data_IF_735741530228
#
_entry.id   IF_735741530228
#
_cell.length_a   1.000
_cell.length_b   1.000
_cell.length_c   1.000
_cell.angle_alpha   90.00
_cell.angle_beta   90.00
_cell.angle_gamma   90.00
#
_symmetry.space_group_name_H-M   'P 1'
#
loop_
_entity.id
_entity.type
_entity.pdbx_description
1 polymer ?
#
# COMPACT_ATOMS: atom_id res chain seq x y z
N UNK A 1 -22.10 -6.81 -15.58
CA UNK A 1 -20.89 -5.85 -15.43
C UNK A 1 -19.57 -6.59 -15.77
N UNK A 2 -18.62 -6.74 -15.90
CA UNK A 2 -17.65 -7.38 -16.79
C UNK A 2 -16.70 -7.10 -15.39
N UNK A 3 -16.31 -8.44 -15.02
CA UNK A 3 -14.96 -8.65 -13.63
C UNK A 3 -13.62 -7.70 -14.14
N UNK A 4 -13.19 -6.75 -13.20
CA UNK A 4 -12.29 -5.76 -12.87
C UNK A 4 -11.10 -6.36 -11.70
N UNK A 5 -10.51 -7.07 -13.15
CA UNK A 5 -9.51 -8.20 -12.09
C UNK A 5 -8.69 -7.68 -11.37
N UNK A 6 -8.23 -6.33 -12.00
CA UNK A 6 -6.81 -5.34 -12.05
C UNK A 6 -7.28 -4.69 -10.54
N UNK A 7 -8.37 -4.32 -10.20
CA UNK A 7 -9.27 -3.25 -9.33
C UNK A 7 -9.18 -4.73 -8.21
N UNK A 8 -9.52 -5.78 -8.45
CA UNK A 8 -9.57 -6.83 -6.81
C UNK A 8 -8.36 -6.93 -6.82
N UNK A 9 -7.27 -7.18 -7.34
CA UNK A 9 -5.76 -7.07 -7.69
C UNK A 9 -4.95 -6.02 -6.43
N UNK A 10 -5.72 -5.05 -6.64
CA UNK A 10 -5.02 -3.77 -6.32
C UNK A 10 -5.65 -3.75 -5.08
N UNK A 11 -6.72 -4.05 -4.71
CA UNK A 11 -7.15 -3.72 -3.37
C UNK A 11 -6.90 -5.09 -2.42
N UNK A 12 -7.17 -5.98 -3.06
CA UNK A 12 -5.72 -6.89 -2.27
C UNK A 12 -4.17 -6.99 -1.86
N UNK A 13 -3.51 -6.33 -2.92
CA UNK A 13 -2.44 -6.30 -2.88
C UNK A 13 -1.52 -4.58 -2.88
N UNK A 14 -2.15 -3.95 -2.52
CA UNK A 14 -1.81 -2.55 -1.88
C UNK A 14 -0.60 -2.31 -0.38
N UNK A 15 -1.01 -3.70 0.18
CA UNK A 15 -0.35 -3.75 1.81
C UNK A 15 0.75 -5.05 1.72
N UNK A 16 0.96 -5.58 0.13
CA UNK A 16 2.26 -6.41 0.52
C UNK A 16 3.22 -5.76 0.64
N UNK A 17 3.83 -4.69 0.67
CA UNK A 17 4.95 -4.46 1.31
C UNK A 17 5.18 -4.16 2.46
N UNK A 18 4.02 -4.39 3.61
CA UNK A 18 3.95 -4.33 5.13
C UNK A 18 5.17 -5.66 5.30
N UNK A 19 5.25 -6.74 4.32
CA UNK A 19 5.97 -7.63 4.91
C UNK A 19 7.51 -7.79 4.85
N UNK A 20 7.68 -6.74 4.64
CA UNK A 20 9.29 -6.81 4.45
C UNK A 20 9.88 -6.12 5.63
N UNK A 21 8.76 -5.86 6.54
CA UNK A 21 9.80 -5.39 8.08
C UNK A 21 9.69 -6.36 9.00
N UNK A 22 8.90 -7.44 8.71
CA UNK A 22 8.70 -8.71 9.35
C UNK A 22 8.14 -8.14 10.65
N UNK A 23 7.09 -7.18 10.86
CA UNK A 23 6.68 -7.08 12.12
C UNK A 23 5.22 -7.69 12.29
N UNK A 24 5.39 -8.64 13.75
CA UNK A 24 4.04 -8.60 14.23
C UNK A 24 3.08 -7.52 14.02
N UNK A 25 1.67 -8.00 14.06
CA UNK A 25 0.70 -6.99 14.23
C UNK A 25 1.06 -5.90 15.31
N UNK A 26 1.17 -6.92 16.53
CA UNK A 26 1.60 -5.69 18.33
C UNK A 26 2.61 -4.46 17.18
N UNK A 27 3.95 -5.22 17.08
CA UNK A 27 4.98 -4.67 16.18
C UNK A 27 4.07 -3.33 15.02
N UNK A 28 3.07 -3.83 14.20
CA UNK A 28 2.93 -2.58 13.79
C UNK A 28 2.39 -1.39 14.22
N UNK A 29 1.61 -2.28 14.86
CA UNK A 29 0.57 -0.89 16.28
C UNK A 29 1.40 -0.03 16.50
N UNK A 30 2.59 -0.67 17.46
CA UNK A 30 3.38 0.36 18.50
C UNK A 30 4.22 1.28 17.01
N UNK A 31 4.65 0.62 15.83
CA UNK A 31 5.57 1.89 15.33
C UNK A 31 4.61 2.98 14.41
N UNK A 32 2.95 2.47 14.22
CA UNK A 32 1.96 3.44 13.44
C UNK A 32 1.95 4.40 14.95
N UNK A 33 1.64 4.09 16.04
CA UNK A 33 1.09 4.94 17.30
C UNK A 33 2.81 5.89 17.40
N UNK A 34 4.07 5.43 17.39
CA UNK A 34 5.38 6.27 17.23
C UNK A 34 5.46 7.42 16.24
N UNK A 35 5.21 6.66 14.76
CA UNK A 35 5.10 7.34 13.87
C UNK A 35 3.97 8.72 14.00
N UNK A 36 3.01 8.21 14.42
CA UNK A 36 1.77 9.65 14.57
C UNK A 36 2.35 10.55 15.82
N UNK A 37 2.97 10.27 16.63
CA UNK A 37 3.30 11.41 17.60
C UNK A 37 5.14 11.63 17.91
N UNK A 38 5.85 11.10 16.57
CA UNK A 38 6.90 11.87 15.71
C UNK A 38 8.00 11.45 16.76
N UNK A 39 7.70 9.93 17.25
CA UNK A 39 9.05 9.17 17.53
C UNK A 39 9.71 8.33 17.05
N UNK A 40 10.73 7.96 17.06
CA UNK A 40 11.78 7.48 16.02
C UNK A 40 11.40 6.10 15.76
N UNK A 41 11.01 5.53 14.96
CA UNK A 41 11.03 3.90 14.90
C UNK A 41 12.25 3.39 13.93
N UNK A 42 12.94 2.35 14.44
CA UNK A 42 14.14 1.45 14.07
C UNK A 42 13.74 0.87 12.54
N UNK A 43 15.12 0.63 12.54
CA UNK A 43 15.16 0.32 10.87
C UNK A 43 13.85 -0.58 10.25
N UNK A 44 13.17 -1.79 11.08
CA UNK A 44 12.35 -2.40 10.79
C UNK A 44 11.05 -1.43 10.59
N UNK A 45 10.66 -0.34 11.51
CA UNK A 45 9.49 0.39 11.36
C UNK A 45 9.90 1.77 10.01
N UNK A 46 11.07 1.71 10.13
CA UNK A 46 11.32 3.04 8.49
C UNK A 46 10.74 1.89 7.38
N UNK A 47 11.33 0.93 7.34
CA UNK A 47 10.80 -0.42 5.89
C UNK A 47 9.12 -0.26 6.13
N UNK A 48 8.34 -0.41 7.22
CA UNK A 48 7.63 -0.77 7.21
C UNK A 48 6.05 0.48 7.30
N UNK A 49 7.09 1.50 7.79
CA UNK A 49 6.61 3.06 6.98
C UNK A 49 6.36 3.49 5.55
N UNK A 50 7.50 2.75 4.84
CA UNK A 50 8.07 2.66 3.24
C UNK A 50 6.92 1.21 2.76
N UNK A 51 6.34 0.59 3.55
CA UNK A 51 5.53 -0.30 2.66
C UNK A 51 5.46 -0.11 1.16
N UNK A 52 4.59 1.24 1.09
CA UNK A 52 3.49 1.55 0.12
C UNK A 52 4.93 1.39 -1.50
N UNK A 53 5.77 2.49 -0.98
CA UNK A 53 7.09 2.63 -1.93
C UNK A 53 7.35 0.77 -2.44
N UNK A 54 7.92 -0.09 -1.36
CA UNK A 54 8.54 -1.33 -1.36
C UNK A 54 7.69 -2.13 -2.35
N UNK A 55 6.50 -2.09 -2.00
CA UNK A 55 5.44 -3.39 -2.28
C UNK A 55 5.19 -2.95 -3.52
N UNK A 56 5.02 -1.64 -4.10
CA UNK A 56 4.75 -0.82 -5.81
C UNK A 56 6.18 -1.37 -6.30
N UNK A 57 7.46 -1.28 -6.15
CA UNK A 57 9.36 -1.74 -6.49
C UNK A 57 8.62 -3.11 -6.66
N UNK A 58 8.40 -4.07 -5.98
CA UNK A 58 7.93 -5.36 -5.52
C UNK A 58 7.02 -5.99 -6.86
N UNK A 59 6.08 -5.76 -6.93
CA UNK A 59 4.66 -5.46 -7.91
C UNK A 59 5.01 -5.15 -9.46
N UNK A 60 6.44 -4.15 -9.47
CA UNK A 60 6.67 -3.64 -10.66
C UNK A 60 7.46 -4.69 -11.39
N UNK A 61 8.61 -5.10 -10.76
CA UNK A 61 9.22 -6.04 -10.62
C UNK A 61 8.80 -7.44 -11.52
N UNK A 62 7.71 -7.92 -10.84
CA UNK A 62 6.62 -9.14 -10.83
C UNK A 62 5.88 -8.76 -12.26
N UNK A 63 6.05 -7.38 -13.01
CA UNK A 63 5.14 -7.19 -14.39
C UNK A 63 3.65 -6.76 -13.76
N UNK A 64 2.87 -6.85 -12.43
CA UNK A 64 1.81 -6.30 -12.26
C UNK A 64 1.34 -5.15 -12.88
N UNK A 65 -0.30 -5.10 -13.13
CA UNK A 65 -1.18 -4.16 -14.11
C UNK A 65 -0.66 -3.05 -12.93
N UNK A 66 -0.78 -1.81 -14.23
CA UNK A 66 -0.50 -0.36 -13.35
C UNK A 66 -1.18 -0.29 -12.48
N UNK A 67 -2.62 0.09 -12.38
CA UNK A 67 -3.71 0.11 -11.46
C UNK A 67 -2.75 -0.51 -9.84
N UNK A 68 -2.69 -1.46 -10.02
CA UNK A 68 -2.23 -2.46 -8.77
C UNK A 68 -1.04 -1.66 -8.43
N UNK A 69 0.06 -1.59 -9.47
CA UNK A 69 1.90 -0.80 -9.07
C UNK A 69 1.15 0.26 -8.33
N UNK A 70 0.42 0.99 -8.92
CA UNK A 70 0.33 2.75 -8.94
C UNK A 70 -0.86 2.89 -7.23
N UNK A 71 -1.45 1.75 -7.27
CA UNK A 71 -2.42 1.71 -6.49
C UNK A 71 -1.44 1.69 -4.57
N UNK A 72 -0.85 0.81 -4.81
CA UNK A 72 0.08 0.26 -3.78
C UNK A 72 1.04 1.88 -3.57
N UNK A 73 1.43 2.22 -4.21
CA UNK A 73 2.32 3.58 -4.27
C UNK A 73 1.75 4.12 -3.59
N UNK A 74 0.12 4.61 -3.93
CA UNK A 74 0.03 5.96 -3.86
C UNK A 74 -1.43 5.74 -2.40
N UNK A 75 -1.78 4.81 -2.24
CA UNK A 75 -3.12 4.80 -1.49
C UNK A 75 -3.43 5.52 -0.09
N UNK A 76 -2.45 6.08 0.34
CA UNK A 76 -1.82 6.74 1.32
C UNK A 76 -2.02 8.36 1.27
N UNK A 77 -2.07 8.57 -0.57
CA UNK A 77 -1.69 9.85 -0.45
C UNK A 77 -2.89 10.22 -1.86
N UNK A 78 -2.07 10.89 -2.91
CA UNK A 78 -2.94 11.74 -4.22
C UNK A 78 -3.03 10.63 -5.24
N UNK A 79 -4.41 10.80 -5.97
CA UNK A 79 -4.63 9.65 -6.68
C UNK A 79 -3.71 9.89 -8.41
N UNK A 80 -3.12 8.75 -8.44
CA UNK A 80 -1.77 8.63 -9.83
C UNK A 80 -2.93 8.93 -10.84
N UNK A 81 -2.43 9.47 -12.31
CA UNK A 81 -3.21 9.68 -13.22
C UNK A 81 -3.85 8.37 -14.15
N UNK A 82 -2.80 7.43 -13.53
CA UNK A 82 -3.39 6.06 -14.23
C UNK A 82 -4.51 5.26 -13.38
N UNK A 83 -4.97 5.80 -12.78
CA UNK A 83 -6.44 5.14 -12.25
C UNK A 83 -7.45 6.46 -12.41
N UNK A 84 -8.35 6.09 -12.98
CA UNK A 84 -9.54 7.11 -12.95
C UNK A 84 -10.34 7.33 -11.42
N UNK A 85 -10.99 8.46 -11.50
CA UNK A 85 -11.97 9.13 -10.59
C UNK A 85 -12.49 8.27 -9.38
N UNK A 86 -12.96 7.41 -10.56
CA UNK A 86 -14.20 6.24 -10.11
C UNK A 86 -13.48 5.07 -9.35
N UNK A 87 -12.72 4.63 -10.05
CA UNK A 87 -11.54 3.28 -9.60
C UNK A 87 -11.19 3.82 -8.34
N UNK A 88 -10.39 4.84 -8.12
CA UNK A 88 -9.48 5.43 -6.60
C UNK A 88 -10.49 5.56 -5.78
N UNK A 89 -12.03 6.03 -5.93
CA UNK A 89 -12.54 6.62 -5.15
C UNK A 89 -13.01 5.10 -4.08
N UNK A 90 -13.24 3.83 -5.52
CA UNK A 90 -13.57 2.46 -5.29
C UNK A 90 -12.53 1.67 -4.63
N UNK A 91 -11.12 2.24 -4.62
CA UNK A 91 -10.25 1.34 -4.05
C UNK A 91 -9.65 2.47 -2.27
N UNK A 92 -10.42 2.96 -2.28
CA UNK A 92 -10.00 3.76 -1.23
C UNK A 92 -11.41 3.71 -0.63
N UNK A 93 -12.12 3.39 -0.59
CA UNK A 93 -13.23 2.62 -0.21
C UNK A 93 -12.95 1.59 0.72
N UNK A 94 -12.41 0.39 -0.29
CA UNK A 94 -12.52 -0.89 0.22
C UNK A 94 -10.67 -0.99 1.55
N UNK A 95 -10.07 -0.11 1.14
CA UNK A 95 -8.48 0.25 1.89
C UNK A 95 -8.88 0.23 3.65
N UNK A 96 -10.71 1.16 3.97
CA UNK A 96 -10.59 1.21 4.94
C UNK A 96 -12.20 0.37 5.75
#
# INVERSE_FOLDING_TARGET
>A
MGSRPELIRAALLHDIGKRHANLSPVGRAFVTAAAKVGLPVGRRGGIYLDHGRLGAEELRALGAEPPVIDFAANHHGERPPSISPADWATLVKADR
#
